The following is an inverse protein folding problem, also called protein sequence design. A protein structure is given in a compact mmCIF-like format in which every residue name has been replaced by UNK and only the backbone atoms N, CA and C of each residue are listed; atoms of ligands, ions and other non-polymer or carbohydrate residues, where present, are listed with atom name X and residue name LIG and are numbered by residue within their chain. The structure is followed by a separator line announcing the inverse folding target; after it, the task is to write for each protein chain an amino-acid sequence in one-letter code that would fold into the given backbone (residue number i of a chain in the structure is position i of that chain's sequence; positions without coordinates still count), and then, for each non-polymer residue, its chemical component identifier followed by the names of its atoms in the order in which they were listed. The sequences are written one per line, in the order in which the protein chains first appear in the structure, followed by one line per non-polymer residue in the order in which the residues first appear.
data_IF_508298951499
#
_entry.id   IF_508298951499
#
_cell.length_a   1.000
_cell.length_b   1.000
_cell.length_c   1.000
_cell.angle_alpha   90.00
_cell.angle_beta   90.00
_cell.angle_gamma   90.00
#
_symmetry.space_group_name_H-M   'P 1'
#
loop_
_entity.id
_entity.type
_entity.pdbx_description
1 polymer ?
#
# COMPACT_ATOMS: atom_id res chain seq x y z
N UNK A 1 20.66 6.71 1.70
CA UNK A 1 20.44 6.28 0.24
C UNK A 1 18.88 5.74 0.74
N UNK A 2 18.07 6.16 -0.29
CA UNK A 2 16.66 5.88 -0.20
C UNK A 2 16.60 4.22 -0.76
N UNK A 3 16.26 3.60 0.06
CA UNK A 3 16.05 1.93 -0.81
C UNK A 3 14.59 1.72 -0.84
N UNK A 4 13.95 1.40 -2.16
CA UNK A 4 13.03 1.41 -2.39
C UNK A 4 12.46 -0.06 -2.73
N UNK A 5 11.71 -0.85 -1.77
CA UNK A 5 11.37 -2.40 -1.72
C UNK A 5 9.73 -2.60 -2.69
N UNK A 6 9.61 -3.39 -3.47
CA UNK A 6 8.37 -3.91 -3.75
C UNK A 6 8.21 -5.28 -3.85
N UNK A 7 7.36 -5.50 -3.53
CA UNK A 7 6.18 -6.72 -3.45
C UNK A 7 5.38 -6.95 -4.50
N UNK A 8 5.39 -7.31 -5.40
CA UNK A 8 5.05 -8.10 -6.23
C UNK A 8 4.28 -9.81 -6.49
N UNK A 9 3.09 -9.37 -6.77
CA UNK A 9 2.27 -10.82 -7.36
C UNK A 9 1.79 -10.83 -9.08
N UNK A 10 2.45 -12.26 -8.96
CA UNK A 10 1.74 -12.63 -10.41
C UNK A 10 0.93 -13.44 -10.45
N UNK A 11 0.09 -13.61 -11.65
CA UNK A 11 -1.38 -14.57 -12.08
C UNK A 11 -1.11 -14.22 -13.48
N UNK A 12 -0.82 -15.75 -13.81
CA UNK A 12 -0.42 -16.12 -15.33
C UNK A 12 0.41 -15.07 -16.37
N UNK A 13 1.45 -14.84 -15.84
CA UNK A 13 2.42 -14.27 -16.57
C UNK A 13 1.80 -12.48 -16.12
N UNK A 14 1.23 -12.10 -15.55
CA UNK A 14 1.07 -10.61 -15.36
C UNK A 14 1.03 -10.15 -13.84
N UNK A 15 1.55 -9.00 -13.67
CA UNK A 15 1.35 -8.37 -12.44
C UNK A 15 0.26 -8.05 -11.92
N UNK A 16 -0.40 -8.88 -11.12
CA UNK A 16 -1.63 -7.98 -10.73
C UNK A 16 -2.32 -7.26 -9.13
N UNK A 17 -0.70 -7.21 -8.84
CA UNK A 17 -0.23 -6.58 -7.75
C UNK A 17 0.88 -6.19 -7.44
N UNK A 18 1.30 -5.01 -6.73
CA UNK A 18 2.17 -4.45 -6.37
C UNK A 18 2.09 -3.19 -5.14
N UNK A 19 2.80 -3.47 -4.34
CA UNK A 19 3.42 -2.62 -3.37
C UNK A 19 4.42 -2.21 -3.12
N UNK A 20 4.77 -0.57 -2.81
CA UNK A 20 6.12 -0.59 -3.11
C UNK A 20 5.92 0.54 -1.74
N UNK A 21 7.41 0.33 -0.97
CA UNK A 21 7.56 1.27 0.08
C UNK A 21 9.07 1.40 0.15
N UNK A 22 9.27 1.96 1.50
CA UNK A 22 11.00 1.97 1.94
C UNK A 22 10.99 1.57 3.13
N UNK A 23 12.11 0.10 3.01
CA UNK A 23 12.30 0.07 4.71
C UNK A 23 12.86 1.48 5.21
N UNK A 24 13.73 2.03 4.79
CA UNK A 24 14.67 2.96 5.98
C UNK A 24 13.72 4.09 5.85
N UNK A 25 12.94 4.58 5.30
CA UNK A 25 11.89 5.35 5.49
C UNK A 25 10.97 5.18 6.11
N UNK A 26 10.62 4.22 6.13
CA UNK A 26 8.94 3.13 7.19
C UNK A 26 8.11 3.61 6.43
N UNK A 27 8.17 3.56 4.64
CA UNK A 27 6.94 4.35 4.42
C UNK A 27 6.19 3.90 3.47
N UNK A 28 4.88 3.42 3.44
CA UNK A 28 4.08 2.62 2.45
C UNK A 28 3.93 4.11 0.98
N UNK A 29 4.62 3.87 0.43
CA UNK A 29 4.27 4.79 -0.81
C UNK A 29 3.27 4.88 -1.43
N UNK A 30 2.68 3.54 -2.48
CA UNK A 30 2.12 3.06 -3.75
C UNK A 30 1.78 1.66 -2.95
N UNK A 31 0.57 1.48 -3.50
CA UNK A 31 -0.13 -0.08 -3.21
C UNK A 31 -1.28 0.23 -4.72
N UNK A 32 -0.96 -1.09 -6.18
CA UNK A 32 -2.14 -0.71 -6.26
C UNK A 32 -2.50 -2.73 -6.80
N UNK A 33 -3.48 -2.99 -6.72
CA UNK A 33 -4.44 -4.06 -7.30
C UNK A 33 -5.34 -4.52 -8.56
N UNK A 34 -4.78 -5.13 -9.07
CA UNK A 34 -5.62 -5.28 -10.34
C UNK A 34 -7.33 -4.94 -10.11
N UNK A 35 -8.03 -4.55 -10.70
CA UNK A 35 -9.28 -4.47 -10.41
C UNK A 35 -10.24 -5.79 -10.17
N UNK A 36 -10.39 -6.60 -11.15
CA UNK A 36 -10.58 -7.89 -11.09
C UNK A 36 -10.15 -8.83 -9.96
N UNK A 37 -8.93 -8.88 -9.68
CA UNK A 37 -8.55 -9.22 -8.63
C UNK A 37 -8.89 -8.55 -6.90
N UNK A 38 -9.60 -7.18 -7.15
CA UNK A 38 -10.02 -6.57 -5.63
C UNK A 38 -10.54 -7.20 -4.99
N UNK A 39 -11.20 -6.89 -3.79
CA UNK A 39 -12.22 -7.18 -2.83
C UNK A 39 -12.12 -8.52 -2.53
N UNK A 40 -10.87 -9.55 -2.59
CA UNK A 40 -10.77 -10.84 -2.53
C UNK A 40 -9.46 -10.90 -1.31
N UNK A 41 -9.23 -9.55 0.11
CA UNK A 41 -8.27 -9.54 0.98
C UNK A 41 -6.78 -9.60 0.81
N UNK A 42 -6.26 -9.23 -0.86
CA UNK A 42 -5.70 -8.99 -1.37
C UNK A 42 -4.87 -8.20 -0.75
N UNK A 43 -5.14 -6.88 -0.67
CA UNK A 43 -4.58 -5.42 -0.39
C UNK A 43 -4.03 -6.13 1.10
N UNK A 44 -4.77 -6.65 1.86
CA UNK A 44 -4.90 -7.03 3.19
C UNK A 44 -3.66 -8.11 3.69
N UNK A 45 -3.77 -8.65 2.81
CA UNK A 45 -2.79 -9.71 2.41
C UNK A 45 -1.10 -9.13 2.27
N UNK A 46 -1.20 -8.28 1.08
CA UNK A 46 -0.09 -7.50 1.12
C UNK A 46 0.62 -6.88 2.18
N UNK A 47 -0.30 -5.85 3.03
CA UNK A 47 0.22 -5.03 3.78
C UNK A 47 0.71 -5.87 4.60
N UNK A 48 -0.17 -7.21 5.65
CA UNK A 48 0.57 -8.27 5.98
C UNK A 48 2.02 -8.76 6.35
N UNK A 49 2.07 -9.15 4.64
CA UNK A 49 3.49 -9.70 3.87
C UNK A 49 4.54 -7.99 4.46
N UNK A 50 4.22 -6.79 3.93
CA UNK A 50 5.52 -5.61 3.98
C UNK A 50 5.63 -5.49 5.68
N UNK A 51 4.55 -5.79 6.87
CA UNK A 51 4.14 -5.24 8.13
C UNK A 51 5.75 -6.40 8.53
N UNK A 52 5.34 -7.66 8.25
CA UNK A 52 5.98 -8.75 8.33
C UNK A 52 7.82 -8.83 8.19
N UNK A 53 8.05 -7.42 7.35
CA UNK A 53 9.44 -7.38 7.50
C UNK A 53 10.05 -6.17 7.79
N UNK A 54 9.26 -5.47 8.96
CA UNK A 54 9.31 -4.71 9.56
C UNK A 54 9.59 -5.24 11.37
N UNK A 55 10.66 -4.71 12.37
CA UNK A 55 10.87 -4.87 13.68
C UNK A 55 9.27 -4.57 14.17
N UNK A 56 8.96 -5.52 15.35
CA UNK A 56 7.64 -4.88 16.09
C UNK A 56 7.14 -3.49 16.77
N UNK A 57 8.56 -2.86 16.63
CA UNK A 57 8.38 -2.09 17.55
C UNK A 57 8.29 -0.71 16.94
N UNK A 58 8.29 -0.38 15.65
CA UNK A 58 8.42 0.63 14.55
C UNK A 58 7.33 1.16 14.35
N UNK A 59 7.45 2.35 14.05
CA UNK A 59 6.27 3.51 13.23
C UNK A 59 6.75 2.93 11.89
N UNK A 60 5.48 2.98 11.43
CA UNK A 60 5.29 2.96 9.25
C UNK A 60 4.36 4.23 9.11
N UNK A 61 4.67 5.13 8.07
CA UNK A 61 3.81 6.48 7.91
C UNK A 61 3.19 5.69 6.06
N UNK A 62 1.88 6.30 6.25
CA UNK A 62 1.00 5.55 4.80
C UNK A 62 0.88 7.42 4.65
N UNK A 63 0.80 7.33 2.95
CA UNK A 63 0.07 8.57 2.54
C UNK A 63 -0.86 8.37 2.12
N UNK A 64 -2.03 9.07 2.42
CA UNK A 64 -3.54 8.50 1.17
C UNK A 64 -4.25 9.40 0.93
N UNK A 65 -5.34 9.06 0.00
CA UNK A 65 -5.59 10.35 -0.66
C UNK A 65 -6.75 11.32 0.28
N UNK A 66 -7.40 12.26 -0.11
CA UNK A 66 -8.10 13.25 1.06
C UNK A 66 -9.73 12.88 1.46
N UNK A 67 -10.24 13.06 2.09
CA UNK A 67 -11.42 12.21 2.70
C UNK A 67 -12.50 12.68 1.10
N UNK A 68 -12.38 13.31 0.57
CA UNK A 68 -12.89 13.64 -0.90
C UNK A 68 -13.34 13.60 -1.95
N UNK A 69 -11.45 12.62 -1.94
CA UNK A 69 -11.36 12.22 -2.77
C UNK A 69 -11.48 10.97 -3.64
N UNK A 70 -12.48 10.30 -4.38
CA UNK A 70 -12.42 9.26 -5.17
C UNK A 70 -12.13 7.87 -4.62
N UNK A 71 -10.33 8.34 -5.36
CA UNK A 71 -9.26 7.63 -5.41
C UNK A 71 -9.35 6.85 -3.99
N UNK A 72 -9.53 7.66 -2.58
CA UNK A 72 -9.47 7.41 -1.11
C UNK A 72 -10.30 6.31 -0.81
N UNK A 73 -11.67 6.08 -1.63
CA UNK A 73 -12.77 5.23 -1.32
C UNK A 73 -12.18 3.90 -0.63
N UNK A 74 -11.40 3.46 -1.77
CA UNK A 74 -10.81 1.79 -1.53
C UNK A 74 -9.87 1.82 -0.92
N UNK A 75 -8.96 2.49 -0.33
CA UNK A 75 -7.55 2.42 0.30
C UNK A 75 -7.90 2.87 2.06
N UNK A 76 -8.97 4.06 2.07
CA UNK A 76 -8.87 4.93 3.66
C UNK A 76 -9.62 3.60 4.60
N UNK A 77 -10.93 2.85 4.19
CA UNK A 77 -10.94 1.93 5.28
C UNK A 77 -10.63 0.87 5.37
N UNK A 78 -9.54 0.40 4.18
CA UNK A 78 -8.36 -0.87 4.41
C UNK A 78 -7.40 -0.52 5.73
N UNK A 79 -6.57 0.53 5.03
CA UNK A 79 -5.39 1.08 6.56
C UNK A 79 -6.56 1.62 7.85
N UNK A 80 -7.28 2.31 7.72
CA UNK A 80 -8.24 2.77 9.21
C UNK A 80 -8.61 1.30 9.76
N UNK A 81 -8.41 -0.14 9.42
CA UNK A 81 -8.23 -0.85 9.65
C UNK A 81 -7.34 -1.59 10.62
N UNK A 82 -6.52 -1.72 9.83
CA UNK A 82 -4.83 -1.86 10.14
C UNK A 82 -4.48 -0.91 11.37
N UNK A 83 -4.85 0.30 11.86
CA UNK A 83 -5.09 1.26 12.56
C UNK A 83 -5.67 1.09 13.88
N UNK A 84 -6.89 0.39 14.13
CA UNK A 84 -7.82 -0.17 14.87
C UNK A 84 -7.58 -1.38 15.13
N UNK A 85 -6.95 -1.87 14.30
CA UNK A 85 -6.56 -3.77 14.69
C UNK A 85 -5.43 -4.19 15.85
N UNK A 86 -5.22 -2.68 16.66
CA UNK A 86 -4.23 -2.55 17.51
C UNK A 86 -4.64 -4.25 18.72
N UNK A 87 -3.84 -5.25 18.29
CA UNK A 87 -3.87 -5.73 19.58
C UNK A 87 -2.30 -6.65 19.29
N UNK A 88 -1.60 -5.83 20.24
CA UNK A 88 0.01 -6.59 20.68
C UNK A 88 1.08 -6.46 19.39
N UNK A 89 1.13 -5.88 17.99
CA UNK A 89 2.53 -6.19 17.44
C UNK A 89 2.53 -4.47 16.58
N UNK A 90 1.68 -3.41 16.05
CA UNK A 90 2.14 -2.28 15.95
C UNK A 90 2.00 -1.14 16.27
N UNK A 91 2.86 -0.29 17.08
CA UNK A 91 2.88 0.74 17.70
C UNK A 91 1.90 2.16 17.09
N UNK A 92 2.49 2.23 16.13
CA UNK A 92 1.66 3.27 15.16
C UNK A 92 1.90 3.27 13.57
N UNK A 93 0.75 2.95 13.07
CA UNK A 93 0.62 3.26 11.27
C UNK A 93 0.28 4.94 11.61
N UNK A 94 0.94 5.69 11.22
CA UNK A 94 0.44 7.60 10.68
C UNK A 94 0.14 7.59 9.76
N UNK A 95 -1.08 8.30 9.73
CA UNK A 95 -1.70 8.56 8.39
C UNK A 95 -1.26 10.21 8.68
N UNK A 96 -0.71 10.64 7.28
CA UNK A 96 -0.71 11.74 6.40
C UNK A 96 -1.51 12.15 5.49
N UNK A 97 -2.36 12.92 5.85
CA UNK A 97 -3.10 13.68 4.14
C UNK A 97 -2.44 14.85 3.96
N UNK A 98 -1.34 14.32 2.49
CA UNK A 98 -0.87 15.12 1.72
C UNK A 98 -1.33 15.06 0.45
N UNK A 99 -1.37 16.56 -0.66
CA UNK A 99 -1.83 16.92 -1.74
C UNK A 99 -1.08 15.63 -2.72
N UNK A 100 -1.39 14.16 -3.50
CA UNK A 100 -0.73 13.20 -3.95
C UNK A 100 -1.02 13.98 -5.32
N UNK A 101 -0.32 15.05 -5.69
CA UNK A 101 0.19 14.80 -7.45
C UNK A 101 0.61 13.58 -7.96
N UNK A 102 1.15 13.00 -6.75
CA UNK A 102 2.31 11.58 -7.19
C UNK A 102 1.67 10.76 -7.81
N UNK A 103 0.24 10.14 -7.62
CA UNK A 103 -0.15 8.83 -7.91
C UNK A 103 -1.08 9.03 -9.69
N UNK A 104 -0.66 10.39 -10.04
CA UNK A 104 -1.12 10.31 -11.32
C UNK A 104 -0.02 9.86 -12.16
N UNK A 105 -0.39 8.39 -13.06
CA UNK A 105 -0.06 7.70 -14.22
C UNK A 105 1.57 7.17 -13.87
N UNK A 106 1.86 6.36 -12.96
CA UNK A 106 2.01 4.83 -13.28
C UNK A 106 1.11 4.01 -13.82
N UNK A 107 0.26 3.82 -14.73
CA UNK A 107 -0.47 3.20 -15.60
C UNK A 107 0.63 2.72 -15.93
N UNK A 108 0.79 0.83 -15.80
CA UNK A 108 1.96 0.58 -16.64
C UNK A 108 1.02 0.03 -17.57
N UNK A 109 1.82 1.34 -18.90
CA UNK A 109 1.31 1.03 -19.90
C UNK A 109 1.43 -0.73 -20.53
N UNK A 110 0.11 -0.80 -20.93
CA UNK A 110 -0.18 -2.13 -21.66
C UNK A 110 1.14 -2.18 -22.78
N UNK A 111 2.06 -3.54 -22.99
CA UNK A 111 2.72 -3.34 -24.61
C UNK A 111 1.33 -3.61 -25.36
N UNK A 112 0.70 -2.58 -26.23
CA UNK A 112 0.28 -3.15 -27.29
C UNK A 112 1.19 -3.77 -28.17
N UNK A 113 0.56 -4.72 -28.33
CA UNK A 113 0.85 -6.00 -29.04
C UNK A 113 0.44 -5.39 -30.52
#
# INVERSE_FOLDING_TARGET
MKSITAICAKHANEVVRVLIFSYNAKCLSCMAVHPEHRRKGIATAMMKDMLSLFPSDVDISVTTFRENDSKGIAPRPLYKKFVLLKMSWLRNLIYHIKNLSCIERKQVKRPVH
#
